data_IF_949675387818
#
_entry.id   IF_949675387818
#
_cell.length_a   1.000
_cell.length_b   1.000
_cell.length_c   1.000
_cell.angle_alpha   90.00
_cell.angle_beta   90.00
_cell.angle_gamma   90.00
#
_symmetry.space_group_name_H-M   'P 1'
#
loop_
_entity.id
_entity.type
_entity.pdbx_description
1 polymer ?
#
# COMPACT_ATOMS: atom_id res chain seq x y z
N UNK A 1 -3.25 -24.80 13.64
CA UNK A 1 -4.57 -23.82 13.10
C UNK A 1 -3.90 -22.54 13.38
N UNK A 2 -3.62 -21.67 12.26
CA UNK A 2 -3.17 -20.57 13.23
C UNK A 2 -4.01 -19.85 13.14
N UNK A 3 -4.45 -18.60 14.42
CA UNK A 3 -5.83 -17.81 14.62
C UNK A 3 -5.14 -16.80 14.07
N UNK A 4 -6.32 -16.50 12.74
CA UNK A 4 -5.78 -15.65 12.22
C UNK A 4 -6.18 -13.85 12.91
N UNK A 5 -6.56 -14.06 13.65
CA UNK A 5 -7.60 -12.88 14.31
C UNK A 5 -6.61 -12.25 15.61
N UNK A 6 -5.17 -12.82 15.89
CA UNK A 6 -4.58 -12.30 16.52
C UNK A 6 -3.39 -11.72 15.83
N UNK A 7 -2.96 -10.34 16.70
CA UNK A 7 -1.61 -9.49 15.59
C UNK A 7 -0.54 -10.61 15.55
N UNK A 8 -0.16 -11.40 16.18
CA UNK A 8 1.00 -12.00 16.24
C UNK A 8 0.99 -12.76 14.75
N UNK A 9 -0.40 -13.47 14.73
CA UNK A 9 -0.82 -14.24 13.21
C UNK A 9 -0.53 -13.56 12.35
N UNK A 10 -1.23 -11.90 12.29
CA UNK A 10 -0.95 -11.22 11.18
C UNK A 10 0.57 -10.72 10.50
N UNK A 11 0.94 -10.73 11.83
CA UNK A 11 2.58 -10.42 11.62
C UNK A 11 3.35 -11.05 10.90
N UNK A 12 2.89 -12.72 11.07
CA UNK A 12 3.91 -13.88 10.49
C UNK A 12 3.28 -13.79 9.14
N UNK A 13 1.69 -13.48 8.93
CA UNK A 13 1.52 -13.53 7.27
C UNK A 13 2.16 -12.38 6.57
N UNK A 14 2.53 -11.03 7.50
CA UNK A 14 3.03 -10.09 6.60
C UNK A 14 4.96 -10.61 6.55
N UNK A 15 5.30 -11.28 7.15
CA UNK A 15 6.24 -11.69 7.12
C UNK A 15 6.15 -12.84 5.63
N UNK A 16 5.65 -13.87 5.68
CA UNK A 16 4.80 -14.98 4.78
C UNK A 16 5.02 -13.78 3.10
N UNK A 17 4.69 -12.81 3.15
CA UNK A 17 4.12 -12.02 2.04
C UNK A 17 5.44 -11.33 1.50
N UNK A 18 6.73 -10.99 2.63
CA UNK A 18 7.30 -10.44 1.84
C UNK A 18 8.92 -11.10 1.65
N UNK A 19 8.06 -12.62 2.14
CA UNK A 19 9.47 -13.61 1.53
C UNK A 19 8.73 -13.95 0.37
N UNK A 20 7.76 -14.25 -0.07
CA UNK A 20 7.22 -14.44 -1.31
C UNK A 20 7.42 -13.64 -2.20
N UNK A 21 7.66 -11.75 -2.04
CA UNK A 21 7.89 -10.52 -2.86
C UNK A 21 9.13 -10.33 -3.07
N UNK A 22 10.08 -11.42 -2.37
CA UNK A 22 11.45 -11.16 -2.76
C UNK A 22 12.10 -12.03 -3.32
N UNK A 23 11.19 -13.48 -3.51
CA UNK A 23 11.50 -14.64 -4.05
C UNK A 23 11.55 -14.07 -5.88
N UNK A 24 12.74 -14.93 -6.18
CA UNK A 24 12.59 -15.28 -7.55
C UNK A 24 11.87 -16.22 -8.19
N UNK A 25 11.34 -15.66 -9.29
CA UNK A 25 10.57 -16.76 -10.33
C UNK A 25 10.95 -17.97 -9.60
N UNK A 26 12.52 -18.16 -10.09
CA UNK A 26 12.95 -20.00 -9.87
C UNK A 26 12.77 -20.50 -8.60
N UNK A 27 12.58 -19.28 -7.63
CA UNK A 27 12.77 -19.70 -5.90
C UNK A 27 11.17 -20.19 -5.64
N UNK A 28 10.07 -19.68 -6.12
CA UNK A 28 8.73 -20.05 -5.89
C UNK A 28 8.05 -21.43 -5.44
N UNK A 29 8.94 -22.20 -6.09
CA UNK A 29 8.69 -23.98 -5.96
C UNK A 29 8.82 -23.97 -4.65
N UNK A 30 10.12 -24.08 -4.28
CA UNK A 30 10.74 -24.07 -2.79
C UNK A 30 10.37 -23.26 -1.31
N UNK A 31 9.76 -22.04 -1.81
CA UNK A 31 8.89 -21.21 -0.91
C UNK A 31 7.66 -22.22 -0.71
N UNK A 32 6.77 -22.29 -1.94
CA UNK A 32 5.56 -23.46 -1.23
C UNK A 32 6.05 -24.56 -0.72
N UNK A 33 6.84 -25.24 -1.07
CA UNK A 33 7.63 -26.25 0.11
C UNK A 33 7.58 -25.93 1.14
N UNK A 34 8.34 -24.82 1.42
CA UNK A 34 8.82 -24.44 3.38
C UNK A 34 7.46 -23.98 3.58
N UNK A 35 6.31 -23.87 2.80
CA UNK A 35 5.26 -22.89 3.57
C UNK A 35 4.32 -23.82 3.32
N UNK A 36 4.02 -24.90 2.90
CA UNK A 36 2.89 -25.72 2.01
C UNK A 36 2.23 -25.81 3.39
N UNK A 37 2.09 -26.38 4.55
CA UNK A 37 1.53 -25.84 5.88
C UNK A 37 0.18 -24.65 5.38
N UNK A 38 0.06 -24.11 4.97
CA UNK A 38 -0.62 -22.58 5.16
C UNK A 38 -0.77 -22.04 3.75
N UNK A 39 0.23 -21.98 2.79
CA UNK A 39 0.29 -21.40 1.32
C UNK A 39 0.73 -23.08 0.47
N UNK A 40 -0.35 -22.61 -0.58
CA UNK A 40 0.05 -24.03 -1.31
C UNK A 40 -0.02 -23.27 -2.84
N UNK A 41 -0.67 -22.29 -2.80
CA UNK A 41 -0.83 -21.53 -4.32
C UNK A 41 -0.94 -19.94 -4.31
N UNK A 42 -0.26 -18.95 -5.51
CA UNK A 42 -0.22 -18.32 -5.71
C UNK A 42 -1.45 -17.60 -5.37
N UNK A 43 -3.03 -18.47 -5.09
CA UNK A 43 -4.18 -18.04 -4.90
C UNK A 43 -4.39 -17.50 -3.66
N UNK A 44 -3.49 -18.76 -2.57
CA UNK A 44 -3.20 -18.56 -1.22
C UNK A 44 -2.74 -17.15 -0.36
N UNK A 45 -2.12 -16.85 -1.33
CA UNK A 45 -1.41 -15.32 -1.28
C UNK A 45 -1.99 -14.18 -1.68
N UNK A 46 -2.56 -14.53 -2.54
CA UNK A 46 -3.88 -12.96 -2.63
C UNK A 46 -4.73 -13.35 -1.50
N UNK A 47 -5.22 -14.48 -1.21
CA UNK A 47 -5.97 -14.78 0.27
C UNK A 47 -5.71 -14.02 1.63
N UNK A 48 -4.02 -14.34 1.63
CA UNK A 48 -3.65 -13.87 2.42
C UNK A 48 -3.28 -12.40 2.72
N UNK A 49 -3.23 -11.50 1.15
CA UNK A 49 -2.98 -10.06 0.79
C UNK A 49 -4.33 -9.43 1.50
N UNK A 50 -4.81 -9.78 1.18
CA UNK A 50 -6.54 -9.42 1.19
C UNK A 50 -6.75 -9.26 3.06
N UNK A 51 -6.57 -10.89 3.78
CA UNK A 51 -6.47 -11.04 5.22
C UNK A 51 -5.88 -9.88 5.85
N UNK A 52 -4.44 -9.42 5.44
CA UNK A 52 -3.32 -8.72 6.15
C UNK A 52 -4.43 -7.44 5.91
N UNK A 53 -4.46 -6.67 4.80
CA UNK A 53 -5.47 -5.34 4.14
C UNK A 53 -6.53 -5.33 5.02
N UNK A 54 -7.67 -6.45 5.07
CA UNK A 54 -8.62 -6.60 6.22
C UNK A 54 -8.51 -5.91 7.47
N UNK A 55 -7.52 -6.94 8.45
CA UNK A 55 -6.94 -6.29 9.24
C UNK A 55 -6.98 -4.99 9.52
N UNK A 56 -5.45 -4.24 8.60
CA UNK A 56 -5.17 -3.32 8.63
C UNK A 56 -5.97 -1.70 8.51
N UNK A 57 -7.35 -2.31 8.14
CA UNK A 57 -8.38 -1.51 7.30
C UNK A 57 -9.14 -0.87 8.65
N UNK A 58 -9.99 0.32 8.87
CA UNK A 58 -10.59 0.75 9.55
C UNK A 58 -11.29 2.13 9.39
N UNK A 59 -12.43 1.94 10.20
CA UNK A 59 -13.09 3.50 9.94
C UNK A 59 -12.50 4.60 10.00
N UNK A 60 -12.59 5.89 8.85
CA UNK A 60 -11.84 6.70 9.06
C UNK A 60 -10.40 6.54 8.02
N UNK A 61 -9.98 5.51 7.27
CA UNK A 61 -9.03 5.16 6.62
C UNK A 61 -9.44 6.14 4.98
N UNK A 62 -8.26 6.21 5.06
CA UNK A 62 -8.42 7.26 3.12
C UNK A 62 -7.70 5.91 2.24
N UNK A 63 -9.02 5.54 1.26
CA UNK A 63 -8.12 4.67 0.68
C UNK A 63 -8.60 5.32 -1.09
N UNK A 64 -8.05 4.61 -1.90
CA UNK A 64 -8.86 4.72 -3.50
C UNK A 64 -8.74 3.32 -3.77
N UNK A 65 -10.14 3.59 -4.70
CA UNK A 65 -10.88 2.38 -5.09
C UNK A 65 -10.81 2.62 -6.90
N UNK A 66 -10.61 1.12 -7.60
CA UNK A 66 -10.94 1.13 -8.37
C UNK A 66 -12.06 -0.38 -8.79
N UNK A 67 -13.00 0.52 -8.72
CA UNK A 67 -14.05 -1.25 -9.85
C UNK A 67 -14.95 -0.70 -10.28
N UNK A 68 -16.25 -2.05 -11.34
CA UNK A 68 -16.98 -2.03 -11.36
C UNK A 68 -18.54 -2.44 -11.03
N UNK A 69 -19.65 -1.72 -10.95
CA UNK A 69 -20.54 -2.58 -10.65
C UNK A 69 -21.41 -2.72 -11.58
N UNK A 70 -21.96 -3.88 -11.89
CA UNK A 70 -23.54 -4.31 -12.88
C UNK A 70 -24.33 -4.26 -12.34
N UNK A 71 -25.48 -3.56 -12.46
CA UNK A 71 -26.52 -4.19 -11.72
C UNK A 71 -27.38 -5.23 -12.24
N UNK A 72 -28.34 -5.69 -11.67
CA UNK A 72 -29.15 -6.85 -12.38
C UNK A 72 -29.81 -6.60 -13.20
N UNK A 73 -30.49 -5.46 -13.44
CA UNK A 73 -31.44 -4.93 -14.25
C UNK A 73 -31.26 -4.46 -15.68
N UNK A 74 -29.67 -4.81 -16.20
CA UNK A 74 -29.42 -5.01 -17.60
C UNK A 74 -28.98 -2.89 -17.95
N UNK A 75 -28.66 -2.31 -16.80
CA UNK A 75 -28.32 -1.05 -16.54
C UNK A 75 -26.70 -1.26 -17.19
N UNK A 76 -26.65 -0.34 -17.50
CA UNK A 76 -24.98 -0.22 -17.85
C UNK A 76 -24.35 0.01 -16.68
N UNK A 77 -23.18 -0.86 -16.82
CA UNK A 77 -21.90 -1.23 -15.71
C UNK A 77 -21.35 0.34 -15.18
N UNK A 78 -21.23 0.36 -14.11
CA UNK A 78 -21.00 1.93 -13.41
C UNK A 78 -19.45 1.43 -12.80
N UNK A 79 -18.42 2.44 -13.24
CA UNK A 79 -17.32 2.17 -12.50
C UNK A 79 -17.18 3.19 -11.66
N UNK A 80 -16.84 2.74 -10.16
CA UNK A 80 -16.21 3.23 -9.78
C UNK A 80 -15.07 3.46 -9.52
N UNK A 81 -14.36 4.92 -9.25
CA UNK A 81 -12.75 5.09 -9.37
C UNK A 81 -12.57 6.29 -8.35
N UNK A 82 -11.47 6.45 -7.99
CA UNK A 82 -11.03 7.67 -7.13
C UNK A 82 -10.73 7.65 -5.84
N UNK A 83 -10.18 8.26 -5.14
CA UNK A 83 -10.28 8.43 -3.35
C UNK A 83 -11.15 9.01 -2.67
N UNK A 84 -10.96 7.88 -1.73
CA UNK A 84 -12.67 8.26 -0.65
C UNK A 84 -11.98 8.00 0.67
N UNK A 85 -13.23 8.33 1.68
CA UNK A 85 -12.90 7.43 3.08
C UNK A 85 -13.62 6.02 3.21
N UNK A 86 -13.24 5.16 4.17
CA UNK A 86 -13.94 4.11 4.65
C UNK A 86 -14.54 4.43 6.11
N UNK A 87 -16.41 4.30 5.75
CA UNK A 87 -17.21 4.66 6.60
C UNK A 87 -17.42 3.50 7.72
N UNK A 88 -17.49 2.14 7.50
CA UNK A 88 -17.54 1.12 8.01
C UNK A 88 -17.12 -0.03 6.84
N UNK A 89 -16.59 -0.96 8.19
CA UNK A 89 -15.93 -2.58 7.15
C UNK A 89 -16.65 -3.47 7.81
N UNK A 90 -17.58 -4.68 7.55
CA UNK A 90 -18.20 -5.36 7.99
C UNK A 90 -17.78 -6.59 6.65
N UNK A 91 -17.95 -7.87 6.77
CA UNK A 91 -18.49 -9.30 6.16
C UNK A 91 -17.61 -9.23 5.07
N UNK A 92 -15.99 -8.89 5.42
CA UNK A 92 -15.40 -8.58 4.16
C UNK A 92 -15.60 -7.42 3.02
N UNK A 93 -16.99 -6.67 2.85
CA UNK A 93 -17.37 -5.63 2.27
C UNK A 93 -16.38 -4.15 3.35
N UNK A 94 -16.44 -3.41 1.86
CA UNK A 94 -15.98 -1.63 2.50
C UNK A 94 -16.80 -0.68 1.83
N UNK A 95 -17.64 -0.17 2.90
CA UNK A 95 -18.55 0.68 2.42
C UNK A 95 -17.64 1.92 2.72
N UNK A 96 -18.10 3.03 1.70
CA UNK A 96 -17.30 4.64 2.07
C UNK A 96 -17.74 5.26 0.88
N UNK A 97 -17.32 6.53 0.95
CA UNK A 97 -17.41 7.97 0.25
C UNK A 97 -16.11 8.38 -0.55
N UNK A 98 -16.79 8.46 -2.12
CA UNK A 98 -15.31 9.45 -2.24
C UNK A 98 -15.56 10.67 -1.92
N UNK A 99 -14.19 11.23 -2.73
CA UNK A 99 -14.13 12.75 -2.40
C UNK A 99 -15.26 13.63 -3.11
N UNK A 100 -15.84 13.03 -4.18
CA UNK A 100 -16.81 13.60 -4.85
C UNK A 100 -18.00 13.48 -4.21
N UNK A 101 -18.09 12.82 -3.16
CA UNK A 101 -19.37 12.62 -2.23
C UNK A 101 -20.43 10.95 -2.91
N UNK A 102 -19.97 10.45 -3.90
CA UNK A 102 -20.58 9.30 -4.24
C UNK A 102 -20.36 7.94 -3.19
N UNK A 103 -21.34 7.42 -2.99
CA UNK A 103 -20.98 6.56 -1.39
C UNK A 103 -20.47 5.20 -2.65
N UNK A 104 -19.63 4.04 -1.89
CA UNK A 104 -19.41 3.21 -2.49
C UNK A 104 -19.68 1.60 -1.59
N UNK A 105 -19.59 0.44 -2.45
CA UNK A 105 -19.81 -0.84 -1.44
C UNK A 105 -19.07 -1.50 -2.16
N UNK A 106 -17.70 -1.77 -1.68
CA UNK A 106 -16.53 -3.24 -2.74
C UNK A 106 -16.05 -3.92 -1.77
N UNK A 107 -15.02 -5.13 -2.64
CA UNK A 107 -14.58 -5.72 -1.88
C UNK A 107 -13.27 -5.35 -1.46
N UNK A 108 -12.41 -6.37 -0.83
CA UNK A 108 -11.08 -5.57 -0.06
C UNK A 108 -10.28 -5.77 -0.86
N UNK A 109 -9.94 -6.27 -2.07
CA UNK A 109 -9.25 -6.78 -3.31
C UNK A 109 -9.71 -5.23 -3.70
N UNK A 110 -10.70 -4.70 -3.91
CA UNK A 110 -11.04 -3.21 -4.27
C UNK A 110 -10.70 -2.35 -4.08
N UNK A 111 -9.66 -1.97 -3.06
CA UNK A 111 -9.21 -0.80 -2.68
C UNK A 111 -7.74 -1.03 -2.52
N UNK A 112 -7.24 0.39 -2.22
CA UNK A 112 -6.17 0.36 -1.52
C UNK A 112 -6.19 1.55 -0.54
N UNK A 113 -5.27 1.31 0.56
CA UNK A 113 -5.06 1.52 1.78
C UNK A 113 -4.08 2.87 1.51
N UNK A 114 -4.28 4.09 1.54
CA UNK A 114 -3.04 5.21 1.16
C UNK A 114 -2.89 5.37 2.71
N UNK A 115 -1.76 5.40 3.00
CA UNK A 115 -1.29 5.61 4.48
C UNK A 115 -1.02 7.47 4.93
N UNK A 116 -1.44 7.65 5.62
CA UNK A 116 -1.61 9.36 6.35
C UNK A 116 0.05 8.86 6.73
N UNK A 117 1.00 9.24 5.53
CA UNK A 117 2.39 9.50 5.86
C UNK A 117 3.47 8.29 6.66
N UNK A 118 3.69 7.13 6.31
CA UNK A 118 4.81 7.29 6.37
C UNK A 118 6.00 6.85 4.64
N UNK A 119 6.76 8.04 4.96
CA UNK A 119 7.57 8.14 3.47
C UNK A 119 8.21 7.10 2.70
N UNK A 120 7.77 5.62 3.13
CA UNK A 120 8.94 4.89 2.76
C UNK A 120 8.33 3.75 1.94
N UNK A 121 6.93 3.95 1.37
CA UNK A 121 6.38 2.48 0.22
C UNK A 121 6.16 3.79 -1.09
N UNK A 122 7.21 3.91 -1.41
CA UNK A 122 7.05 4.22 -2.91
C UNK A 122 6.91 2.58 -4.03
N UNK A 123 5.42 2.81 -4.31
CA UNK A 123 5.35 1.68 -4.68
C UNK A 123 5.23 1.39 -6.28
N UNK A 124 6.80 0.74 -6.43
CA UNK A 124 7.17 0.67 -8.22
C UNK A 124 5.67 0.67 -9.07
N UNK A 125 5.51 1.28 -9.42
CA UNK A 125 5.17 1.11 -11.34
C UNK A 125 4.86 2.46 -11.66
N UNK A 126 6.09 3.14 -12.58
CA UNK A 126 5.75 4.07 -13.77
C UNK A 126 6.83 3.66 -14.14
N UNK A 127 6.67 3.31 -16.12
CA UNK A 127 7.52 2.82 -16.72
C UNK A 127 7.56 4.04 -17.92
N UNK A 128 8.31 4.71 -18.44
CA UNK A 128 8.27 5.56 -19.28
C UNK A 128 9.45 6.62 -18.96
N UNK A 129 10.01 7.61 -19.65
CA UNK A 129 11.31 8.76 -19.70
C UNK A 129 12.43 8.56 -18.88
N UNK A 130 13.34 8.68 -19.59
CA UNK A 130 14.64 9.13 -19.60
C UNK A 130 14.88 11.11 -19.76
N UNK A 131 14.97 11.03 -18.05
CA UNK A 131 15.39 12.81 -18.34
C UNK A 131 16.27 13.13 -17.17
N UNK A 132 17.44 13.14 -16.84
CA UNK A 132 18.72 13.90 -16.05
C UNK A 132 18.09 14.86 -15.80
N UNK A 133 17.62 15.19 -14.56
CA UNK A 133 17.60 15.92 -13.64
C UNK A 133 18.24 15.78 -12.50
N UNK A 134 19.25 16.64 -12.19
CA UNK A 134 20.32 16.80 -11.34
C UNK A 134 19.32 16.89 -9.73
N UNK A 135 19.22 16.06 -9.07
CA UNK A 135 18.54 15.98 -7.64
C UNK A 135 20.06 16.49 -6.78
N UNK A 136 20.06 18.01 -6.63
CA UNK A 136 20.95 18.33 -5.25
C UNK A 136 20.59 17.79 -3.61
N UNK A 137 21.09 17.10 -3.21
CA UNK A 137 20.75 16.41 -2.22
C UNK A 137 20.51 17.57 -1.23
N UNK A 138 19.45 17.38 -0.58
CA UNK A 138 18.73 18.82 0.48
C UNK A 138 20.11 18.75 2.06
N UNK A 139 20.70 17.46 1.90
CA UNK A 139 22.35 17.55 2.97
C UNK A 139 23.21 18.51 2.54
N UNK A 140 23.43 18.55 1.32
CA UNK A 140 24.53 19.01 0.35
C UNK A 140 24.52 20.69 0.93
N UNK A 141 23.31 20.99 0.68
CA UNK A 141 22.76 22.63 0.63
C UNK A 141 22.97 23.66 2.26
N UNK A 142 22.60 22.47 3.15
CA UNK A 142 22.70 22.78 4.62
C UNK A 142 23.92 22.88 5.01
N UNK A 143 25.35 21.63 4.30
CA UNK A 143 26.80 21.74 4.71
C UNK A 143 27.13 23.25 4.52
N UNK A 144 26.76 24.01 2.96
CA UNK A 144 27.19 25.04 2.46
C UNK A 144 26.71 26.06 3.14
N UNK A 145 25.55 26.22 3.86
CA UNK A 145 24.83 27.07 5.03
C UNK A 145 25.96 27.07 6.21
N UNK A 146 26.23 26.45 6.64
CA UNK A 146 26.90 25.95 7.56
C UNK A 146 28.60 26.53 7.80
N UNK A 147 28.94 26.13 6.74
CA UNK A 147 30.26 26.58 6.24
C UNK A 147 30.64 28.21 6.32
N UNK A 148 29.34 28.34 5.32
CA UNK A 148 29.02 30.37 5.29
C UNK A 148 29.43 31.23 6.61
N UNK A 149 28.98 30.60 7.63
CA UNK A 149 28.25 31.32 8.77
C UNK A 149 29.86 31.73 9.30
N UNK A 150 30.88 30.85 9.22
CA UNK A 150 31.91 31.02 10.07
C UNK A 150 32.93 31.70 9.30
N UNK A 151 32.97 32.42 8.67
CA UNK A 151 33.67 33.55 7.21
C UNK A 151 33.43 35.02 7.62
N UNK A 152 32.22 35.27 8.91
CA UNK A 152 31.97 36.96 9.48
C UNK A 152 32.25 37.22 10.37
N UNK A 153 33.74 37.05 10.70
CA UNK A 153 33.80 37.48 12.27
C UNK A 153 35.43 37.55 12.53
N UNK A 154 35.91 38.24 11.55
CA UNK A 154 37.67 38.99 11.73
C UNK A 154 37.85 39.65 11.02
N UNK A 155 37.32 40.76 11.34
CA UNK A 155 38.44 42.28 10.84
C UNK A 155 37.59 43.39 11.66
N UNK A 156 38.04 44.01 12.64
CA UNK A 156 37.66 45.31 12.89
C UNK A 156 38.55 45.11 14.52
N UNK A 157 39.81 46.05 14.39
CA UNK A 157 40.38 46.99 14.92
C UNK A 157 41.17 47.65 14.70
#
# INVERSE_FOLDING_TARGET
MITLNTTTGIQKLKEILQEFDSCMYIERDNFFDKHYSLVKSEDDIEQIRIAVKAFELKKGSSVKVDFSHEPDKGLNKIRFMGKGTVDLFEDGRVFGRLDDGRPFCCLVSDIEILDLENPESKTSDNFVGHDESKAINKTILFLCLFLGCAVVKGCGQ
#
